data_IF_048353503160
#
_entry.id   IF_048353503160
#
_cell.length_a   1.000
_cell.length_b   1.000
_cell.length_c   1.000
_cell.angle_alpha   90.00
_cell.angle_beta   90.00
_cell.angle_gamma   90.00
#
_symmetry.space_group_name_H-M   'P 1'
#
loop_
_entity.id
_entity.type
_entity.pdbx_description
1 polymer ?
#
# COMPACT_ATOMS: atom_id res chain seq x y z
N UNK A 1 -10.74 -8.41 -3.17
CA UNK A 1 -9.27 -7.33 -3.73
C UNK A 1 -8.72 -7.15 -1.84
N UNK A 2 -7.52 -8.01 -1.77
CA UNK A 2 -6.64 -7.44 -0.88
C UNK A 2 -5.85 -6.44 -0.50
N UNK A 3 -6.58 -5.81 0.90
CA UNK A 3 -6.05 -4.57 1.38
C UNK A 3 -5.20 -4.17 2.56
N UNK A 4 -4.58 -3.70 2.49
CA UNK A 4 -2.99 -3.17 2.91
C UNK A 4 -3.34 -2.16 4.37
N UNK A 5 -3.34 -2.30 5.27
CA UNK A 5 -3.18 -0.90 5.63
C UNK A 5 -2.28 -0.20 6.23
N UNK A 6 -1.50 0.99 6.33
CA UNK A 6 -0.81 1.52 6.21
C UNK A 6 -0.70 2.90 7.25
N UNK A 7 0.30 2.96 8.53
CA UNK A 7 0.14 3.89 9.32
C UNK A 7 1.68 4.78 9.05
N UNK A 8 1.47 6.03 9.80
CA UNK A 8 2.67 6.66 9.64
C UNK A 8 3.96 5.89 10.28
N UNK A 9 3.83 4.99 11.22
CA UNK A 9 4.73 4.65 11.89
C UNK A 9 4.73 3.00 11.23
N UNK A 10 4.43 2.25 10.15
CA UNK A 10 4.87 1.12 9.45
C UNK A 10 5.69 1.17 8.62
N UNK A 11 6.57 0.36 9.12
CA UNK A 11 7.79 0.00 8.17
C UNK A 11 8.25 -0.17 6.60
N UNK A 12 8.34 0.70 5.67
CA UNK A 12 8.26 0.21 4.69
C UNK A 12 8.87 -0.52 3.58
N UNK A 13 9.98 -1.18 4.49
CA UNK A 13 10.41 -2.28 3.96
C UNK A 13 9.45 -3.72 4.35
N UNK A 14 8.64 -3.57 5.79
CA UNK A 14 8.05 -4.90 5.85
C UNK A 14 6.62 -4.83 5.30
N UNK A 15 6.11 -3.44 4.72
CA UNK A 15 4.89 -3.66 4.18
C UNK A 15 5.54 -3.82 2.26
N UNK A 16 6.77 -3.09 1.91
CA UNK A 16 6.63 -3.49 0.73
C UNK A 16 7.04 -5.46 0.49
N UNK A 17 7.17 -5.95 1.44
CA UNK A 17 7.54 -7.53 1.31
C UNK A 17 6.19 -8.05 1.31
N UNK A 18 5.16 -7.32 2.31
CA UNK A 18 3.86 -8.00 2.24
C UNK A 18 2.92 -7.43 0.38
N UNK A 19 3.41 -6.21 0.09
CA UNK A 19 2.59 -5.77 -1.22
C UNK A 19 3.25 -6.58 -1.85
N UNK A 20 4.54 -6.83 -2.26
CA UNK A 20 5.40 -7.99 -3.16
C UNK A 20 4.58 -9.00 -3.22
N UNK A 21 4.34 -10.04 -2.19
CA UNK A 21 3.68 -11.25 -1.85
C UNK A 21 2.18 -11.10 -2.57
N UNK A 22 1.40 -10.06 -2.06
CA UNK A 22 0.46 -10.00 -2.33
C UNK A 22 0.00 -9.92 -4.01
N UNK A 23 0.55 -9.11 -4.52
CA UNK A 23 0.83 -8.41 -6.11
C UNK A 23 1.30 -10.00 -6.81
N UNK A 24 2.30 -10.90 -6.61
CA UNK A 24 2.75 -11.67 -7.49
C UNK A 24 1.31 -12.74 -7.15
N UNK A 25 0.69 -13.00 -6.33
CA UNK A 25 -0.68 -13.71 -6.51
C UNK A 25 -1.67 -13.15 -7.11
N UNK A 26 -1.97 -12.02 -6.84
CA UNK A 26 -3.59 -11.37 -6.68
C UNK A 26 -3.60 -10.37 -8.21
N UNK A 27 -2.18 -9.78 -8.80
CA UNK A 27 -1.65 -9.24 -9.79
C UNK A 27 -2.67 -7.18 -9.11
N UNK A 28 -3.36 -7.18 -8.40
CA UNK A 28 -3.58 -6.01 -7.49
C UNK A 28 -3.97 -6.12 -6.31
N UNK A 29 -3.96 -5.07 -5.63
CA UNK A 29 -3.77 -4.92 -4.07
C UNK A 29 -4.35 -3.31 -3.44
N UNK A 30 -5.40 -3.30 -2.93
CA UNK A 30 -5.36 -1.96 -2.51
C UNK A 30 -4.46 -1.70 -1.15
N UNK A 31 -4.25 -0.15 -1.54
CA UNK A 31 -3.19 0.31 -0.20
C UNK A 31 -4.35 1.37 0.60
N UNK A 32 -4.77 1.27 2.11
CA UNK A 32 -5.22 2.14 2.61
C UNK A 32 -4.27 3.19 3.41
N UNK A 33 -4.11 4.35 3.20
CA UNK A 33 -3.02 5.49 4.43
C UNK A 33 -4.31 6.42 4.83
N UNK A 34 -3.99 7.26 5.96
CA UNK A 34 -4.67 7.98 6.16
C UNK A 34 -3.97 9.17 6.73
N UNK A 35 -3.66 10.46 6.58
CA UNK A 35 -2.62 11.37 6.49
C UNK A 35 -1.55 11.28 5.98
N UNK A 36 -0.94 12.36 5.49
CA UNK A 36 0.39 12.16 5.46
C UNK A 36 1.63 11.49 5.49
N UNK A 37 1.40 11.43 6.74
CA UNK A 37 2.46 10.36 7.32
C UNK A 37 2.66 9.29 6.57
N UNK A 38 0.86 8.62 7.00
CA UNK A 38 0.74 7.31 6.66
C UNK A 38 1.10 7.29 4.62
N UNK A 39 0.79 8.24 4.32
CA UNK A 39 0.80 7.81 2.48
C UNK A 39 2.44 7.97 2.09
N UNK A 40 3.15 8.94 2.99
CA UNK A 40 4.42 8.60 2.64
C UNK A 40 5.45 7.61 3.15
N UNK A 41 4.54 6.70 3.92
CA UNK A 41 5.03 5.53 4.42
C UNK A 41 5.11 4.28 3.21
N UNK A 42 3.26 4.85 2.82
CA UNK A 42 2.95 3.79 1.29
C UNK A 42 3.53 3.86 0.00
N UNK A 43 4.05 5.25 -0.29
CA UNK A 43 4.71 5.11 -1.45
C UNK A 43 6.12 4.71 -1.31
N UNK A 44 7.14 4.83 -0.63
CA UNK A 44 8.25 4.57 0.11
C UNK A 44 8.06 2.69 -0.41
N UNK A 45 6.70 2.23 0.43
CA UNK A 45 6.63 0.61 0.34
C UNK A 45 6.81 0.29 -1.13
N UNK A 46 5.97 1.35 -1.56
CA UNK A 46 5.75 0.78 -3.67
C UNK A 46 6.73 0.82 -4.25
N UNK A 47 7.77 2.13 -4.10
CA UNK A 47 8.89 1.99 -4.62
C UNK A 47 9.98 0.81 -4.40
N UNK A 48 9.93 0.65 -3.17
CA UNK A 48 10.68 -0.85 -2.58
C UNK A 48 10.10 -2.06 -3.26
N UNK A 49 8.81 -2.16 -2.76
CA UNK A 49 8.51 -3.40 -3.81
C UNK A 49 8.56 -3.61 -5.22
N UNK A 50 8.93 -2.30 -5.95
CA UNK A 50 9.22 -2.70 -7.04
C UNK A 50 10.10 -3.34 -7.74
N UNK A 51 11.17 -3.12 -6.77
CA UNK A 51 12.17 -3.58 -6.74
C UNK A 51 11.88 -5.13 -6.53
N UNK A 52 11.06 -5.48 -6.02
CA UNK A 52 10.96 -6.78 -5.77
C UNK A 52 10.31 -8.04 -6.59
N UNK A 53 9.61 -7.18 -7.28
CA UNK A 53 9.17 -7.90 -8.51
C UNK A 53 9.47 -7.53 -9.80
N UNK A 54 10.05 -6.41 -9.93
CA UNK A 54 10.85 -6.53 -11.49
C UNK A 54 11.57 -7.66 -11.91
N UNK A 55 12.25 -8.44 -10.86
CA UNK A 55 12.92 -9.50 -11.66
C UNK A 55 12.16 -10.87 -12.23
N UNK A 56 10.61 -10.68 -11.94
CA UNK A 56 9.56 -11.43 -12.84
C UNK A 56 8.77 -11.05 -13.84
N UNK A 57 9.56 -9.54 -14.05
CA UNK A 57 8.90 -9.35 -15.26
C UNK A 57 7.49 -8.48 -14.84
N UNK A 58 6.96 -8.44 -13.53
CA UNK A 58 6.46 -7.36 -13.71
C UNK A 58 6.23 -5.74 -12.85
N UNK A 59 5.58 -4.71 -13.84
CA UNK A 59 5.71 -3.30 -13.24
C UNK A 59 4.62 -2.92 -12.69
N UNK A 60 5.03 -2.70 -10.98
CA UNK A 60 3.99 -2.38 -10.59
C UNK A 60 3.66 -0.60 -10.22
N UNK A 61 2.46 -0.89 -10.15
CA UNK A 61 2.22 1.27 -10.53
C UNK A 61 1.10 0.80 -9.91
N UNK A 62 0.75 2.45 -9.45
CA UNK A 62 -0.42 2.58 -8.25
C UNK A 62 -1.42 3.76 -8.98
N UNK A 63 -2.84 3.69 -8.77
CA UNK A 63 -3.42 4.29 -8.52
C UNK A 63 -4.17 5.30 -7.63
N UNK A 64 -3.89 6.64 -7.39
CA UNK A 64 -4.30 7.58 -6.47
C UNK A 64 -5.91 7.63 -5.91
N UNK A 65 -6.41 6.87 -5.26
CA UNK A 65 -8.17 7.32 -5.15
C UNK A 65 -8.37 8.31 -3.55
N UNK A 66 -9.67 8.64 -3.34
CA UNK A 66 -9.98 8.92 -2.06
C UNK A 66 -10.68 7.46 -1.38
N UNK A 67 -10.93 7.31 -0.69
CA UNK A 67 -12.46 6.55 0.16
C UNK A 67 -12.35 6.76 1.38
N UNK A 68 -13.50 6.47 1.79
CA UNK A 68 -13.66 6.60 3.02
C UNK A 68 -14.14 5.77 4.24
N UNK A 69 -13.46 5.57 5.22
CA UNK A 69 -13.60 4.44 6.21
C UNK A 69 -14.25 5.20 7.49
N UNK A 70 -14.66 4.48 8.04
CA UNK A 70 -15.17 4.31 9.28
C UNK A 70 -14.31 3.91 10.40
N UNK A 71 -13.95 4.64 11.42
CA UNK A 71 -12.94 4.56 12.50
C UNK A 71 -13.60 5.09 13.32
N UNK A 72 -13.95 4.16 14.67
CA UNK A 72 -15.02 4.34 16.03
C UNK A 72 -16.11 5.30 15.78
N UNK A 73 -16.80 5.05 14.85
CA UNK A 73 -17.99 5.52 14.40
C UNK A 73 -18.03 6.84 13.78
N UNK A 74 -16.73 7.74 13.57
CA UNK A 74 -16.34 8.48 12.56
C UNK A 74 -15.77 8.26 11.19
N UNK A 75 -16.46 8.90 10.45
CA UNK A 75 -15.93 8.72 9.27
C UNK A 75 -14.68 9.80 8.87
N UNK A 76 -13.72 8.86 8.06
CA UNK A 76 -12.42 9.50 7.67
C UNK A 76 -11.63 9.10 6.02
N UNK A 77 -11.19 9.86 5.63
CA UNK A 77 -10.95 10.24 3.96
C UNK A 77 -9.65 9.37 4.23
N UNK A 78 -9.47 8.17 3.46
CA UNK A 78 -8.03 7.65 2.67
C UNK A 78 -7.87 7.89 1.71
#
# INVERSE_FOLDING_TARGET
METIKVSSKSNPNSVAGALANVFREKSSVEMQAIGAGALNQAIKAIAIARGFVAPSGKNLVCIPAFTDILIDSEERTA
#
